data_IF_987719108285
#
_entry.id   IF_987719108285
#
_cell.length_a   1.000
_cell.length_b   1.000
_cell.length_c   1.000
_cell.angle_alpha   90.00
_cell.angle_beta   90.00
_cell.angle_gamma   90.00
#
_symmetry.space_group_name_H-M   'P 1'
#
loop_
_entity.id
_entity.type
_entity.pdbx_description
1 polymer ?
#
# COMPACT_ATOMS: atom_id res chain seq x y z
N UNK A 1 -23.79 -5.68 -29.40
CA UNK A 1 -24.12 -5.86 -27.89
C UNK A 1 -24.32 -4.78 -26.66
N UNK A 2 -24.68 -3.84 -27.41
CA UNK A 2 -25.66 -2.92 -26.84
C UNK A 2 -26.95 -3.03 -26.52
N UNK A 3 -27.45 -4.09 -27.77
CA UNK A 3 -29.19 -4.98 -27.71
C UNK A 3 -29.24 -6.00 -27.07
N UNK A 4 -27.71 -6.85 -26.68
CA UNK A 4 -28.02 -7.69 -26.22
C UNK A 4 -28.02 -7.34 -24.43
N UNK A 5 -27.71 -6.46 -24.00
CA UNK A 5 -27.60 -6.39 -22.75
C UNK A 5 -29.17 -5.72 -22.45
N UNK A 6 -29.79 -5.30 -23.21
CA UNK A 6 -31.20 -4.32 -23.20
C UNK A 6 -32.52 -4.88 -22.97
N UNK A 7 -32.36 -6.83 -23.33
CA UNK A 7 -32.99 -7.44 -23.46
C UNK A 7 -32.80 -8.35 -21.98
N UNK A 8 -31.98 -8.65 -21.30
CA UNK A 8 -32.11 -9.26 -19.70
C UNK A 8 -32.09 -8.62 -18.56
N UNK A 9 -32.40 -7.39 -18.67
CA UNK A 9 -32.39 -6.39 -17.54
C UNK A 9 -33.83 -5.48 -17.25
N UNK A 10 -34.77 -6.17 -17.79
CA UNK A 10 -35.82 -5.76 -18.16
C UNK A 10 -37.21 -6.05 -17.08
N UNK A 11 -36.52 -7.09 -15.75
CA UNK A 11 -37.59 -7.39 -15.08
C UNK A 11 -36.81 -6.98 -13.40
N UNK A 12 -37.39 -6.40 -12.84
CA UNK A 12 -37.31 -6.15 -11.28
C UNK A 12 -36.33 -4.74 -10.81
N UNK A 13 -36.98 -3.47 -11.44
CA UNK A 13 -36.66 -3.00 -9.99
C UNK A 13 -37.73 -1.44 -10.20
N UNK A 14 -38.14 -0.61 -9.48
CA UNK A 14 -39.12 0.57 -9.11
C UNK A 14 -37.96 1.64 -10.28
N UNK A 15 -39.16 2.71 -10.81
CA UNK A 15 -38.34 3.16 -11.99
C UNK A 15 -38.19 4.62 -11.85
N UNK A 16 -38.08 4.94 -10.33
CA UNK A 16 -37.15 6.09 -9.76
C UNK A 16 -35.61 5.95 -9.45
N UNK A 17 -35.13 4.18 -9.02
CA UNK A 17 -33.97 4.27 -8.53
C UNK A 17 -33.12 3.31 -9.96
N UNK A 18 -33.94 3.21 -10.86
CA UNK A 18 -32.92 2.61 -11.92
C UNK A 18 -32.18 3.31 -12.93
N UNK A 19 -32.60 5.32 -13.04
CA UNK A 19 -31.46 5.29 -13.91
C UNK A 19 -30.73 6.04 -12.98
N UNK A 20 -30.20 6.27 -11.40
CA UNK A 20 -28.96 6.75 -10.93
C UNK A 20 -28.18 5.59 -10.92
N UNK A 21 -28.59 4.46 -10.80
CA UNK A 21 -27.60 3.00 -10.49
C UNK A 21 -27.47 2.99 -11.28
N UNK A 22 -28.13 2.99 -13.08
CA UNK A 22 -27.53 2.86 -14.20
C UNK A 22 -26.72 3.65 -14.87
N UNK A 23 -26.73 4.96 -14.62
CA UNK A 23 -25.70 5.90 -14.96
C UNK A 23 -24.24 5.73 -13.64
N UNK A 24 -24.41 5.72 -13.02
CA UNK A 24 -22.87 5.01 -11.67
C UNK A 24 -22.87 3.80 -12.14
N UNK A 25 -23.22 3.08 -12.38
CA UNK A 25 -22.62 1.84 -12.66
C UNK A 25 -21.85 1.78 -14.23
N UNK A 26 -22.26 2.11 -15.42
CA UNK A 26 -22.07 2.59 -16.65
C UNK A 26 -20.68 4.20 -16.31
N UNK A 27 -20.67 4.42 -14.95
CA UNK A 27 -19.64 5.56 -15.11
C UNK A 27 -18.42 4.65 -14.24
N UNK A 28 -18.84 3.88 -13.79
CA UNK A 28 -17.30 2.57 -12.72
C UNK A 28 -17.52 1.66 -13.96
N UNK A 29 -18.70 1.23 -15.08
CA UNK A 29 -17.23 0.48 -15.95
C UNK A 29 -16.91 0.88 -16.66
N UNK A 30 -16.55 2.61 -17.05
CA UNK A 30 -16.15 3.56 -18.08
C UNK A 30 -14.41 3.40 -17.33
N UNK A 31 -14.59 3.60 -15.68
CA UNK A 31 -13.10 4.21 -15.11
C UNK A 31 -12.82 2.19 -15.07
N UNK A 32 -13.37 1.36 -15.02
CA UNK A 32 -12.48 0.41 -15.10
C UNK A 32 -11.98 -0.04 -16.45
N UNK A 33 -12.48 -0.06 -17.27
CA UNK A 33 -12.26 0.42 -18.84
C UNK A 33 -11.36 0.69 -19.18
N UNK A 34 -11.22 1.86 -18.36
CA UNK A 34 -9.73 3.09 -18.47
C UNK A 34 -8.53 2.50 -17.98
N UNK A 35 -8.97 2.00 -17.23
CA UNK A 35 -8.26 1.35 -15.70
C UNK A 35 -7.17 -0.17 -17.03
N UNK A 36 -8.37 -0.52 -17.78
CA UNK A 36 -7.33 -2.08 -18.38
C UNK A 36 -7.34 -1.64 -19.73
N UNK A 37 -7.45 -0.31 -20.53
CA UNK A 37 -6.81 0.38 -21.50
C UNK A 37 -5.41 1.19 -20.76
N UNK A 38 -4.91 1.14 -19.70
CA UNK A 38 -3.83 1.57 -19.15
C UNK A 38 -3.07 0.40 -18.87
N UNK A 39 -3.49 -0.41 -18.39
CA UNK A 39 -2.83 -1.76 -18.05
C UNK A 39 -2.59 -2.54 -19.27
N UNK A 40 -3.04 -2.33 -20.47
CA UNK A 40 -2.82 -2.80 -22.15
C UNK A 40 -1.82 -1.86 -22.30
N UNK A 41 -1.93 -0.67 -22.08
CA UNK A 41 -0.69 0.48 -22.66
C UNK A 41 0.68 0.56 -21.78
N UNK A 42 0.55 -0.26 -20.56
CA UNK A 42 1.80 -0.41 -19.77
C UNK A 42 2.58 -1.62 -20.24
N UNK A 43 1.48 -2.67 -21.03
CA UNK A 43 2.05 -4.06 -21.23
C UNK A 43 2.82 -4.09 -22.69
N UNK A 44 1.67 -3.00 -23.55
CA UNK A 44 2.15 -3.01 -24.91
C UNK A 44 3.67 -3.38 -25.23
N UNK A 45 4.66 -2.18 -24.59
CA UNK A 45 5.81 -1.77 -24.95
C UNK A 45 6.73 -3.10 -24.03
N UNK A 46 6.26 -3.64 -23.34
CA UNK A 46 6.94 -5.04 -22.51
C UNK A 46 6.93 -6.21 -23.45
N UNK A 47 5.85 -6.36 -24.41
CA UNK A 47 5.33 -7.34 -24.77
C UNK A 47 5.85 -7.31 -26.69
N UNK A 48 6.18 -5.78 -26.98
CA UNK A 48 7.40 -5.88 -27.80
C UNK A 48 8.48 -5.62 -27.90
N UNK A 49 8.92 -5.11 -26.39
CA UNK A 49 10.39 -5.36 -26.48
C UNK A 49 10.48 -6.77 -26.80
N UNK A 50 9.98 -7.80 -25.81
CA UNK A 50 10.37 -9.41 -25.73
C UNK A 50 10.03 -10.16 -27.15
N UNK A 51 9.62 -9.23 -28.36
CA UNK A 51 8.91 -9.89 -29.54
C UNK A 51 10.00 -9.26 -30.63
N UNK A 52 10.68 -8.51 -30.08
CA UNK A 52 12.00 -7.56 -31.17
C UNK A 52 13.27 -8.89 -30.89
N UNK A 53 13.32 -9.91 -31.11
CA UNK A 53 14.12 -10.34 -30.80
C UNK A 53 14.74 -11.52 -32.28
N UNK A 54 13.85 -11.14 -33.04
CA UNK A 54 13.93 -11.77 -34.15
C UNK A 54 14.15 -11.01 -35.23
N UNK A 55 14.91 -10.10 -35.69
CA UNK A 55 14.97 -9.97 -37.47
C UNK A 55 16.64 -9.95 -37.75
N UNK A 56 16.75 -10.38 -37.72
CA UNK A 56 18.34 -10.24 -38.65
C UNK A 56 17.89 -9.76 -40.21
N UNK A 57 18.15 -9.01 -40.67
CA UNK A 57 18.32 -8.76 -41.89
C UNK A 57 19.28 -7.53 -42.25
N UNK A 58 19.36 -6.37 -41.00
CA UNK A 58 20.73 -5.82 -41.63
C UNK A 58 21.74 -5.67 -41.03
N UNK A 59 22.27 -6.83 -40.59
CA UNK A 59 23.48 -6.77 -40.05
C UNK A 59 24.78 -7.16 -41.18
N UNK A 60 24.48 -7.33 -42.23
CA UNK A 60 25.42 -8.01 -43.52
C UNK A 60 26.43 -6.83 -43.86
N UNK A 61 25.56 -5.52 -44.27
CA UNK A 61 26.03 -4.70 -45.34
C UNK A 61 27.43 -3.55 -43.87
N UNK A 62 26.96 -3.79 -42.25
CA UNK A 62 27.82 -3.04 -41.70
C UNK A 62 29.16 -3.77 -41.36
N UNK A 63 29.01 -5.41 -41.66
CA UNK A 63 29.80 -6.10 -41.30
C UNK A 63 31.25 -5.58 -42.55
N UNK A 64 31.52 -5.59 -43.70
CA UNK A 64 32.25 -4.82 -44.59
C UNK A 64 32.66 -3.96 -44.67
N UNK A 65 32.43 -2.63 -43.43
CA UNK A 65 32.75 -1.45 -43.35
C UNK A 65 33.41 -1.82 -41.83
N UNK A 66 33.15 -3.04 -41.32
CA UNK A 66 34.05 -2.62 -39.53
C UNK A 66 35.46 -4.09 -40.25
N UNK A 67 35.28 -4.99 -40.89
CA UNK A 67 36.53 -5.79 -41.48
C UNK A 67 38.12 -4.92 -41.64
N UNK A 68 37.90 -3.56 -42.32
CA UNK A 68 38.56 -3.03 -42.85
C UNK A 68 39.35 -2.72 -41.21
N UNK A 69 38.53 -2.04 -39.90
CA UNK A 69 39.16 -1.68 -39.06
C UNK A 69 39.43 -2.14 -37.78
N UNK A 70 39.47 -3.78 -38.40
CA UNK A 70 39.60 -4.99 -36.85
C UNK A 70 41.36 -5.42 -37.23
N UNK A 71 42.15 -4.86 -36.96
CA UNK A 71 43.11 -5.79 -36.67
C UNK A 71 43.68 -4.81 -35.45
N UNK A 72 42.62 -4.44 -34.67
CA UNK A 72 43.51 -3.66 -33.31
C UNK A 72 42.33 -4.39 -32.51
N UNK A 73 40.62 -4.44 -32.74
CA UNK A 73 39.87 -4.96 -32.29
C UNK A 73 39.36 -6.38 -31.23
N UNK A 74 40.05 -7.04 -32.08
CA UNK A 74 39.66 -8.93 -31.61
C UNK A 74 39.80 -9.04 -30.06
N UNK A 75 40.34 -8.56 -29.57
CA UNK A 75 40.72 -8.59 -28.16
C UNK A 75 40.02 -7.96 -27.30
N UNK A 76 39.24 -6.81 -27.57
CA UNK A 76 38.07 -5.82 -27.25
C UNK A 76 36.77 -6.39 -27.31
N UNK A 77 36.52 -7.46 -28.03
CA UNK A 77 35.44 -7.86 -28.31
C UNK A 77 35.33 -9.56 -28.11
N UNK A 78 36.54 -10.02 -27.77
CA UNK A 78 36.40 -11.09 -26.92
C UNK A 78 35.74 -10.88 -25.28
N UNK A 79 36.75 -9.85 -24.83
CA UNK A 79 36.56 -9.61 -23.32
C UNK A 79 35.38 -8.70 -23.04
N UNK A 80 34.50 -7.57 -23.99
CA UNK A 80 33.37 -7.67 -23.49
C UNK A 80 32.17 -8.67 -24.04
N UNK A 81 32.68 -9.80 -24.82
CA UNK A 81 31.45 -10.81 -24.83
C UNK A 81 31.62 -11.58 -23.80
N UNK A 82 32.99 -11.77 -22.50
CA UNK A 82 32.96 -12.75 -21.93
C UNK A 82 32.66 -11.49 -20.42
N UNK A 83 32.52 -10.41 -20.40
CA UNK A 83 31.87 -9.93 -19.65
C UNK A 83 30.34 -10.05 -19.60
N UNK A 84 29.78 -9.56 -20.65
CA UNK A 84 28.27 -9.68 -20.87
C UNK A 84 27.87 -10.71 -20.45
N UNK A 85 28.78 -11.93 -20.95
CA UNK A 85 28.43 -13.47 -20.72
C UNK A 85 27.99 -14.28 -19.09
N UNK A 86 29.35 -13.53 -19.08
CA UNK A 86 29.56 -13.38 -17.25
C UNK A 86 28.62 -12.75 -16.40
N UNK A 87 28.09 -11.68 -16.90
CA UNK A 87 27.75 -10.54 -16.07
C UNK A 87 26.19 -10.95 -16.31
N UNK A 88 25.75 -11.93 -17.45
CA UNK A 88 24.54 -12.43 -18.16
C UNK A 88 24.05 -13.48 -17.46
N UNK A 89 25.05 -14.71 -17.14
CA UNK A 89 25.20 -15.89 -15.96
C UNK A 89 24.99 -15.29 -14.66
N UNK A 90 25.75 -14.08 -14.20
CA UNK A 90 25.01 -14.00 -13.03
C UNK A 90 23.94 -13.24 -12.96
N UNK A 91 23.35 -12.28 -13.94
CA UNK A 91 21.88 -12.03 -13.49
C UNK A 91 21.20 -13.13 -13.52
N UNK A 92 21.23 -14.39 -14.31
CA UNK A 92 20.66 -15.44 -14.66
C UNK A 92 20.54 -15.94 -13.54
N UNK A 93 21.72 -16.08 -12.25
CA UNK A 93 21.74 -17.00 -11.47
C UNK A 93 20.78 -15.98 -10.22
N UNK A 94 20.73 -15.28 -9.99
CA UNK A 94 20.42 -14.07 -8.78
C UNK A 94 18.58 -14.10 -9.76
N UNK A 95 18.51 -13.98 -10.64
CA UNK A 95 16.96 -13.88 -11.01
C UNK A 95 16.69 -15.58 -10.70
N UNK A 96 16.99 -16.42 -10.90
CA UNK A 96 16.74 -17.72 -10.83
C UNK A 96 16.53 -18.11 -8.87
N UNK A 97 18.01 -17.43 -7.97
CA UNK A 97 18.26 -17.45 -6.85
C UNK A 97 16.97 -16.78 -6.10
N UNK A 98 16.54 -15.80 -6.86
CA UNK A 98 14.89 -14.75 -6.51
C UNK A 98 13.99 -15.64 -6.60
N UNK A 99 13.39 -16.06 -7.53
CA UNK A 99 12.06 -17.15 -7.63
C UNK A 99 12.78 -18.24 -6.87
N UNK A 100 13.71 -18.93 -6.00
CA UNK A 100 13.81 -19.81 -5.59
C UNK A 100 13.09 -20.37 -4.24
N UNK A 101 12.03 -21.32 -4.19
CA UNK A 101 11.37 -21.40 -3.21
C UNK A 101 11.31 -22.86 -2.90
N UNK A 102 11.79 -23.36 -1.47
CA UNK A 102 11.73 -24.45 -1.02
C UNK A 102 9.84 -25.43 -1.16
N UNK A 103 9.61 -26.12 -1.84
CA UNK A 103 8.45 -26.77 -2.45
C UNK A 103 7.93 -27.31 -1.62
N UNK A 104 8.52 -27.87 -0.43
CA UNK A 104 8.12 -28.48 0.96
C UNK A 104 7.21 -27.04 2.18
N UNK A 105 8.11 -26.26 1.62
CA UNK A 105 6.98 -25.29 2.69
C UNK A 105 6.29 -24.51 1.59
N UNK A 106 6.74 -23.96 0.63
CA UNK A 106 5.81 -22.99 -0.22
C UNK A 106 5.70 -24.08 -1.64
N UNK A 107 4.63 -24.05 -1.80
CA UNK A 107 3.38 -24.06 -3.32
C UNK A 107 3.14 -22.91 -4.49
N UNK A 108 4.05 -22.64 -5.50
CA UNK A 108 3.36 -22.02 -6.71
C UNK A 108 2.17 -21.84 -6.71
N UNK A 109 1.15 -20.67 -7.29
CA UNK A 109 0.37 -20.58 -7.40
C UNK A 109 0.18 -21.60 -9.15
N UNK A 110 -0.50 -21.98 -9.31
CA UNK A 110 -0.82 -23.06 -10.36
C UNK A 110 -1.74 -21.98 -11.46
N UNK A 111 -2.18 -21.23 -11.16
CA UNK A 111 -2.46 -20.27 -12.09
C UNK A 111 -2.53 -18.82 -12.40
N UNK A 112 -2.79 -18.36 -13.10
CA UNK A 112 -2.26 -17.08 -14.11
C UNK A 112 -2.85 -16.03 -13.53
N UNK A 113 -4.21 -16.21 -13.38
CA UNK A 113 -4.90 -15.04 -12.96
C UNK A 113 -5.78 -15.38 -11.70
N UNK A 114 -6.15 -14.45 -11.06
CA UNK A 114 -7.15 -14.09 -9.91
C UNK A 114 -7.69 -13.27 -10.13
N UNK A 115 -9.65 -13.40 -9.92
CA UNK A 115 -9.82 -12.45 -9.26
C UNK A 115 -10.67 -12.27 -8.28
N UNK A 116 -10.93 -11.20 -7.22
CA UNK A 116 -11.12 -11.07 -5.64
C UNK A 116 -12.06 -9.66 -5.81
N UNK A 117 -12.77 -10.26 -4.62
CA UNK A 117 -13.96 -8.52 -3.77
C UNK A 117 -13.13 -9.08 -2.54
N UNK A 118 -12.85 -7.67 -2.73
CA UNK A 118 -12.55 -6.85 -0.72
C UNK A 118 -13.56 -5.99 -0.64
N UNK A 119 -14.03 -6.39 0.90
CA UNK A 119 -14.19 -5.11 1.87
C UNK A 119 -12.97 -4.84 2.31
N UNK A 120 -13.20 -3.22 2.54
CA UNK A 120 -11.50 -3.09 3.53
C UNK A 120 -12.74 -1.98 4.37
N UNK A 121 -11.73 -1.59 5.13
CA UNK A 121 -11.97 -0.86 6.19
C UNK A 121 -10.63 0.10 6.95
N UNK A 122 -11.24 1.17 6.49
CA UNK A 122 -9.52 2.46 7.11
C UNK A 122 -10.13 2.75 8.27
N UNK A 123 -8.70 2.91 9.25
CA UNK A 123 -8.68 3.18 10.41
C UNK A 123 -7.28 4.02 10.17
N UNK A 124 -7.64 5.45 11.17
CA UNK A 124 -6.91 6.81 11.16
C UNK A 124 -7.04 7.33 12.81
N UNK A 125 -6.08 7.88 12.77
CA UNK A 125 -5.91 7.71 14.34
C UNK A 125 -4.74 9.06 14.56
N UNK A 126 -5.54 9.98 14.96
CA UNK A 126 -4.52 11.08 15.29
C UNK A 126 -4.40 11.54 16.73
N UNK A 127 -3.04 11.62 17.65
CA UNK A 127 -3.03 11.97 18.50
C UNK A 127 -2.12 13.20 18.99
N UNK A 128 -2.37 14.38 19.25
CA UNK A 128 -1.71 16.00 19.51
C UNK A 128 -1.62 15.88 20.93
N UNK A 129 -0.41 16.35 20.98
CA UNK A 129 -0.22 16.87 22.44
C UNK A 129 0.63 17.64 23.14
N UNK A 130 0.66 18.48 24.14
CA UNK A 130 2.12 19.02 24.69
C UNK A 130 2.70 17.99 25.48
N UNK A 131 4.39 18.19 25.06
CA UNK A 131 5.27 17.42 25.58
C UNK A 131 5.41 17.72 27.06
N UNK A 132 4.89 18.90 28.26
CA UNK A 132 4.91 19.01 29.34
C UNK A 132 4.96 18.08 30.11
N UNK A 133 5.73 17.93 31.09
CA UNK A 133 5.60 16.34 32.03
C UNK A 133 5.31 16.88 33.20
N UNK A 134 4.64 17.96 33.26
CA UNK A 134 3.43 18.05 34.90
C UNK A 134 2.24 18.49 34.28
N UNK A 135 1.91 18.89 33.17
CA UNK A 135 0.46 19.41 32.63
C UNK A 135 0.50 18.86 31.21
N UNK A 136 0.24 17.39 31.36
CA UNK A 136 0.49 16.58 29.90
C UNK A 136 -1.07 16.84 29.50
N UNK A 137 -1.47 17.64 28.25
CA UNK A 137 -2.21 17.70 27.59
C UNK A 137 -2.50 17.33 26.33
N UNK A 138 -3.87 16.14 25.60
CA UNK A 138 -3.92 15.62 24.51
C UNK A 138 -5.11 15.84 24.22
N UNK A 139 -5.26 15.45 22.95
CA UNK A 139 -6.29 15.58 22.21
C UNK A 139 -6.09 14.51 21.16
N UNK A 140 -7.25 13.93 21.05
CA UNK A 140 -7.62 12.09 19.68
C UNK A 140 -8.58 12.72 18.99
N UNK A 141 -8.45 12.43 17.77
CA UNK A 141 -9.57 12.36 16.46
C UNK A 141 -9.03 11.39 15.55
N UNK A 142 -10.33 10.57 15.45
CA UNK A 142 -10.19 9.88 14.67
C UNK A 142 -11.83 10.32 13.19
N UNK A 143 -11.29 9.77 12.29
CA UNK A 143 -12.71 10.30 11.07
C UNK A 143 -13.53 9.12 11.47
N UNK A 144 -14.95 9.01 10.61
CA UNK A 144 -16.23 8.18 10.78
C UNK A 144 -15.13 7.38 9.89
N UNK A 145 -15.48 5.83 10.23
CA UNK A 145 -14.87 5.04 9.73
C UNK A 145 -15.42 4.56 8.46
N UNK A 146 -14.69 4.58 6.86
CA UNK A 146 -15.02 4.24 6.08
C UNK A 146 -15.45 2.78 5.48
N UNK A 147 -16.45 2.51 4.60
CA UNK A 147 -16.19 1.05 4.62
C UNK A 147 -15.92 1.46 2.67
N UNK A 148 -15.51 0.24 2.27
CA UNK A 148 -14.85 0.50 0.79
C UNK A 148 -15.17 -0.86 0.50
N UNK A 149 -15.76 -1.26 -0.66
CA UNK A 149 -15.97 -2.32 -1.81
C UNK A 149 -14.55 -2.10 -2.81
N UNK A 150 -14.42 -3.33 -3.08
CA UNK A 150 -13.07 -3.44 -3.98
C UNK A 150 -13.08 -4.47 -5.08
N UNK A 151 -13.17 -4.74 -6.21
CA UNK A 151 -12.59 -5.51 -6.89
C UNK A 151 -11.37 -5.57 -7.81
N UNK A 152 -10.61 -6.48 -8.00
CA UNK A 152 -9.56 -6.53 -8.18
C UNK A 152 -9.37 -7.80 -8.96
N UNK A 153 -8.08 -7.80 -9.92
CA UNK A 153 -7.84 -8.20 -10.90
C UNK A 153 -6.05 -8.87 -10.62
N UNK A 154 -5.67 -10.02 -10.20
CA UNK A 154 -4.26 -10.28 -10.19
C UNK A 154 -3.56 -11.12 -11.44
N UNK A 155 -2.12 -10.75 -11.65
CA UNK A 155 -1.52 -11.10 -12.79
C UNK A 155 -0.05 -11.82 -12.14
N UNK A 156 -0.38 -13.01 -11.81
CA UNK A 156 1.31 -13.43 -10.97
C UNK A 156 1.20 -13.07 -9.52
N UNK A 157 1.94 -11.80 -9.40
CA UNK A 157 2.54 -11.35 -8.50
C UNK A 157 1.68 -9.59 -8.30
N UNK A 158 1.42 -9.14 -9.36
CA UNK A 158 0.74 -7.88 -9.46
C UNK A 158 -0.93 -8.65 -9.14
N UNK A 159 -1.43 -7.55 -8.33
CA UNK A 159 -2.43 -7.09 -7.97
C UNK A 159 -3.03 -6.11 -8.18
N UNK A 160 -3.86 -5.75 -9.19
CA UNK A 160 -4.54 -3.84 -9.84
C UNK A 160 -6.16 -4.52 -9.24
N UNK A 161 -6.50 -3.24 -8.85
CA UNK A 161 -7.61 -3.29 -8.29
C UNK A 161 -8.17 -1.66 -8.41
N UNK A 162 -9.76 -1.77 -8.15
CA UNK A 162 -10.49 -0.39 -7.54
C UNK A 162 -11.30 -0.62 -6.72
N UNK A 163 -11.77 0.55 -6.14
CA UNK A 163 -12.12 0.62 -4.86
C UNK A 163 -12.82 1.93 -4.66
N UNK A 164 -14.24 1.66 -4.09
CA UNK A 164 -15.10 2.91 -4.21
C UNK A 164 -15.53 2.74 -2.54
N UNK A 165 -16.14 3.64 -2.63
CA UNK A 165 -16.85 4.03 -0.97
C UNK A 165 -18.31 3.35 -0.96
N UNK A 166 -18.79 2.90 -0.54
CA UNK A 166 -19.85 2.05 -0.16
C UNK A 166 -21.27 3.22 0.20
N UNK A 167 -20.78 4.29 0.92
CA UNK A 167 -21.65 5.59 1.28
C UNK A 167 -21.57 6.44 -0.08
N UNK A 168 -20.56 6.33 -1.28
CA UNK A 168 -20.53 7.10 -2.42
C UNK A 168 -21.82 6.37 -3.39
N UNK A 169 -22.12 5.47 -3.07
CA UNK A 169 -22.80 4.33 -4.06
C UNK A 169 -24.05 4.21 -4.17
N UNK A 170 -24.77 4.18 -2.37
CA UNK A 170 -25.70 4.22 -2.26
C UNK A 170 -26.63 5.53 -1.18
N UNK A 171 -25.35 6.49 -0.92
CA UNK A 171 -26.10 7.23 -0.44
C UNK A 171 -25.98 8.99 -0.92
N UNK A 172 -26.67 9.75 -0.72
CA UNK A 172 -26.94 11.16 -1.26
C UNK A 172 -26.20 12.09 -0.99
N UNK A 173 -24.97 11.99 -0.50
CA UNK A 173 -24.02 13.08 0.21
C UNK A 173 -23.29 13.78 -0.37
N UNK A 174 -23.61 14.60 -1.54
CA UNK A 174 -22.91 15.50 -2.45
C UNK A 174 -21.71 16.43 -1.82
N UNK A 175 -22.11 16.47 -0.42
CA UNK A 175 -21.14 18.03 0.54
C UNK A 175 -20.30 17.13 1.10
N UNK A 176 -20.33 16.20 1.07
CA UNK A 176 -19.03 15.40 2.73
C UNK A 176 -17.42 15.82 1.46
N UNK A 177 -16.95 15.60 2.14
CA UNK A 177 -15.46 16.30 1.08
C UNK A 177 -15.06 14.41 1.29
N UNK A 178 -14.83 14.34 -0.16
CA UNK A 178 -14.00 13.18 -0.65
C UNK A 178 -12.91 12.67 -0.25
N UNK A 179 -12.72 11.44 0.29
CA UNK A 179 -11.48 11.04 0.71
C UNK A 179 -10.71 10.49 -0.38
N UNK A 180 -9.83 10.28 -0.33
CA UNK A 180 -9.23 9.77 -1.65
C UNK A 180 -7.77 9.43 -1.21
N UNK A 181 -7.92 7.53 -1.36
CA UNK A 181 -6.89 6.83 -1.04
C UNK A 181 -6.26 5.95 -2.88
N UNK A 182 -5.18 5.91 -2.71
CA UNK A 182 -4.56 5.19 -3.70
C UNK A 182 -3.44 4.20 -3.28
N UNK A 183 -3.45 2.81 -3.50
CA UNK A 183 -2.87 2.21 -3.02
C UNK A 183 -1.82 0.46 -4.26
N UNK A 184 -0.82 0.37 -4.19
CA UNK A 184 0.00 0.11 -4.87
C UNK A 184 1.14 -0.97 -4.01
N UNK A 185 0.28 -2.02 -4.18
CA UNK A 185 1.35 -2.64 -3.75
C UNK A 185 2.07 -3.87 -4.26
N UNK A 186 3.26 -4.82 -4.40
CA UNK A 186 4.20 -5.74 -5.35
C UNK A 186 4.47 -6.24 -4.13
N UNK A 187 4.17 -8.15 -4.26
CA UNK A 187 5.03 -8.57 -3.05
C UNK A 187 5.08 -9.67 -4.05
N UNK A 188 6.54 -10.06 -4.08
CA UNK A 188 7.65 -10.75 -4.41
C UNK A 188 8.33 -11.59 -3.29
N UNK A 189 8.54 -12.89 -3.74
CA UNK A 189 9.24 -14.11 -2.55
C UNK A 189 10.39 -13.39 -1.72
N UNK A 190 10.98 -12.83 -2.07
CA UNK A 190 12.48 -11.69 -1.75
C UNK A 190 11.92 -10.14 -1.39
N UNK A 191 11.21 -10.09 -1.64
CA UNK A 191 11.13 -7.96 -1.55
C UNK A 191 9.13 -7.61 -1.62
N UNK A 192 9.10 -7.05 -0.86
CA UNK A 192 8.06 -6.29 -0.84
C UNK A 192 7.89 -4.69 -0.95
N UNK A 193 7.12 -4.25 -2.40
CA UNK A 193 7.10 -2.18 -1.99
C UNK A 193 5.69 -2.23 -2.04
N UNK A 194 5.41 -1.43 -1.15
CA UNK A 194 4.38 -1.05 -0.27
C UNK A 194 3.94 0.66 -1.27
N UNK A 195 2.89 1.31 -1.87
CA UNK A 195 3.27 2.51 -2.40
C UNK A 195 1.36 3.12 -1.87
N UNK A 196 1.49 4.14 -1.19
CA UNK A 196 -0.11 4.97 -0.78
C UNK A 196 -0.14 6.49 -0.86
N UNK A 197 -0.93 6.81 -1.09
CA UNK A 197 -1.78 7.98 -1.16
C UNK A 197 -2.69 8.31 -0.20
N UNK A 198 -2.80 8.84 0.79
CA UNK A 198 -4.10 9.32 1.60
C UNK A 198 -4.54 10.18 1.70
N UNK A 199 -5.44 10.87 1.33
CA UNK A 199 -6.33 12.27 1.75
C UNK A 199 -7.41 11.79 2.52
N UNK A 200 -7.79 12.61 3.57
CA UNK A 200 -8.60 12.58 4.31
C UNK A 200 -9.09 13.82 4.44
N UNK A 201 -10.62 14.08 4.27
CA UNK A 201 -11.06 15.23 4.57
C UNK A 201 -11.72 15.62 5.89
N UNK A 202 -12.33 16.66 6.21
CA UNK A 202 -12.84 17.27 7.57
C UNK A 202 -13.97 16.44 7.71
N UNK A 203 -13.62 14.99 8.06
CA UNK A 203 -14.64 14.06 8.86
C UNK A 203 -14.09 13.32 9.86
N UNK A 204 -13.30 14.16 10.45
CA UNK A 204 -12.90 14.00 12.14
C UNK A 204 -13.54 14.44 13.22
N UNK A 205 -13.67 12.95 13.88
CA UNK A 205 -14.25 13.41 15.42
C UNK A 205 -13.40 13.99 16.62
N UNK A 206 -13.51 14.23 17.22
CA UNK A 206 -12.58 14.71 18.71
C UNK A 206 -13.36 13.62 19.75
N UNK A 207 -12.24 11.88 19.67
CA UNK A 207 -12.92 11.03 20.51
C UNK A 207 -12.45 11.46 22.19
N UNK A 208 -11.63 12.19 22.32
CA UNK A 208 -11.15 12.07 23.39
C UNK A 208 -10.25 13.50 23.97
N UNK A 209 -9.96 14.27 25.04
CA UNK A 209 -9.25 15.13 25.38
C UNK A 209 -8.88 15.21 26.95
N UNK A 210 -7.51 14.88 27.15
CA UNK A 210 -7.03 14.41 28.28
C UNK A 210 -5.90 15.59 28.84
N UNK A 211 -5.93 15.90 30.56
CA UNK A 211 -5.33 16.85 30.68
C UNK A 211 -5.87 18.19 30.96
N UNK A 212 -7.21 18.67 30.75
CA UNK A 212 -7.61 19.82 30.09
C UNK A 212 -8.68 20.11 31.38
N UNK A 213 -9.14 19.26 32.66
CA UNK A 213 -9.57 19.54 33.73
C UNK A 213 -10.96 19.40 33.45
N UNK A 214 -11.43 19.16 32.27
CA UNK A 214 -12.91 18.69 32.02
C UNK A 214 -13.56 17.98 31.96
N UNK A 215 -14.67 17.87 32.66
CA UNK A 215 -15.41 16.31 33.06
C UNK A 215 -16.73 16.69 32.03
N UNK A 216 -16.74 16.70 30.82
CA UNK A 216 -18.13 16.96 30.14
C UNK A 216 -17.79 16.29 28.84
N UNK A 217 -19.35 14.91 28.87
CA UNK A 217 -19.12 13.40 28.19
C UNK A 217 -19.60 14.34 26.72
N UNK A 218 -20.30 15.87 26.87
CA UNK A 218 -20.74 15.92 25.53
C UNK A 218 -19.69 16.86 24.42
N UNK A 219 -18.69 16.75 25.10
CA UNK A 219 -17.33 17.61 24.11
C UNK A 219 -16.29 15.83 23.48
N UNK A 220 -17.42 14.63 23.96
CA UNK A 220 -16.36 13.26 23.28
C UNK A 220 -17.37 13.04 21.93
N UNK A 221 -16.95 12.47 20.82
CA UNK A 221 -17.06 12.17 19.55
C UNK A 221 -18.36 12.78 18.98
N UNK A 222 -17.47 14.24 19.07
CA UNK A 222 -18.14 15.34 18.13
C UNK A 222 -17.66 15.56 17.41
N UNK A 223 -18.22 16.42 16.24
CA UNK A 223 -17.60 16.29 14.90
C UNK A 223 -16.53 17.49 14.64
N UNK A 224 -15.16 17.42 14.18
CA UNK A 224 -14.58 18.27 13.91
C UNK A 224 -13.79 18.67 12.75
N UNK A 225 -14.34 19.40 12.21
CA UNK A 225 -13.83 19.67 10.62
C UNK A 225 -12.98 20.29 10.37
N UNK A 226 -11.50 21.15 11.70
CA UNK A 226 -10.73 21.86 11.65
C UNK A 226 -9.33 20.56 11.52
N UNK A 227 -9.57 19.19 10.97
CA UNK A 227 -8.58 18.32 11.30
C UNK A 227 -8.58 18.13 9.50
N UNK A 228 -7.34 18.55 8.87
CA UNK A 228 -7.12 17.81 7.11
C UNK A 228 -5.76 17.08 7.44
N UNK A 229 -5.72 15.94 6.91
CA UNK A 229 -4.50 14.87 6.87
C UNK A 229 -4.36 14.50 4.99
N UNK A 230 -2.86 14.59 5.16
CA UNK A 230 -2.82 13.89 3.81
C UNK A 230 -1.47 13.43 3.75
N UNK A 231 -1.18 12.20 3.37
CA UNK A 231 -0.14 11.03 3.55
C UNK A 231 0.14 10.17 2.33
N UNK A 232 1.65 10.28 2.04
CA UNK A 232 2.22 10.15 0.77
C UNK A 232 3.15 9.09 1.09
N UNK A 233 3.22 7.81 0.54
CA UNK A 233 4.60 7.09 1.10
C UNK A 233 5.01 5.97 0.16
N UNK A 234 5.94 5.59 0.55
CA UNK A 234 6.77 4.49 0.02
C UNK A 234 7.12 2.79 1.12
N UNK A 235 7.03 1.74 0.91
CA UNK A 235 7.64 0.87 2.23
C UNK A 235 8.54 0.00 1.11
N UNK A 236 9.56 -0.46 1.22
CA UNK A 236 10.00 -1.40 0.50
C UNK A 236 10.94 -2.31 2.08
N UNK A 237 11.14 -3.43 1.60
CA UNK A 237 11.36 -4.96 2.50
C UNK A 237 11.70 -5.49 1.85
N UNK A 238 13.10 -6.66 2.69
CA UNK A 238 13.59 -7.01 2.42
C UNK A 238 13.35 -8.81 3.63
N UNK A 239 13.36 -9.93 2.80
CA UNK A 239 13.11 -11.21 3.65
C UNK A 239 13.80 -12.10 3.02
N UNK A 240 14.41 -12.36 4.36
CA UNK A 240 15.90 -13.15 4.62
C UNK A 240 15.50 -14.56 3.65
N UNK A 241 14.42 -14.78 4.92
CA UNK A 241 13.97 -16.88 4.62
C UNK A 241 13.20 -16.87 3.66
N UNK A 242 12.98 -16.09 2.56
CA UNK A 242 12.24 -15.92 1.12
C UNK A 242 11.63 -17.48 0.72
N UNK A 243 12.95 -18.10 0.55
CA UNK A 243 12.83 -20.00 0.01
C UNK A 243 11.43 -20.15 1.23
N UNK A 244 11.21 -20.48 2.45
CA UNK A 244 11.01 -21.01 3.29
C UNK A 244 9.31 -20.38 3.68
N UNK A 245 9.70 -18.80 4.17
CA UNK A 245 8.73 -18.10 4.41
C UNK A 245 8.11 -17.06 2.98
N UNK A 246 7.24 -17.22 2.98
CA UNK A 246 6.38 -16.20 2.10
C UNK A 246 5.36 -15.44 2.01
N UNK A 247 5.33 -14.10 1.92
CA UNK A 247 4.46 -13.03 2.15
C UNK A 247 3.32 -13.15 1.17
N UNK A 248 3.61 -13.66 -0.17
CA UNK A 248 2.42 -13.54 -0.79
C UNK A 248 1.68 -14.76 -0.70
N UNK A 249 1.75 -15.33 0.46
CA UNK A 249 1.04 -16.40 0.61
C UNK A 249 -0.29 -15.87 1.37
N UNK A 250 -0.12 -14.75 2.15
CA UNK A 250 -1.29 -14.17 3.01
C UNK A 250 -2.13 -12.58 2.00
N UNK A 251 -0.84 -11.80 2.03
CA UNK A 251 -1.39 -10.54 1.16
C UNK A 251 -1.74 -10.68 -0.42
N UNK A 252 -1.28 -11.79 -1.14
CA UNK A 252 -1.63 -11.49 -2.61
C UNK A 252 -1.96 -13.15 -2.95
N UNK A 253 -2.06 -14.22 -2.29
CA UNK A 253 -2.80 -15.53 -2.68
C UNK A 253 -1.89 -15.88 -3.81
N UNK A 254 -1.01 -15.75 -4.18
CA UNK A 254 0.18 -15.98 -5.35
C UNK A 254 1.04 -16.89 -5.05
N UNK A 255 0.99 -17.47 -3.98
CA UNK A 255 1.35 -18.66 -3.23
C UNK A 255 0.57 -19.35 -2.27
N UNK A 256 1.16 -20.65 -1.77
CA UNK A 256 0.49 -21.47 -0.54
C UNK A 256 1.51 -21.51 0.07
N UNK A 257 1.52 -21.16 1.84
CA UNK A 257 2.07 -21.45 2.53
C UNK A 257 1.86 -23.02 2.97
N UNK A 258 3.31 -23.93 3.37
CA UNK A 258 2.55 -25.28 3.52
C UNK A 258 2.52 -25.96 4.53
N UNK A 259 3.94 -25.08 5.05
CA UNK A 259 4.43 -25.55 6.22
C UNK A 259 5.30 -24.46 7.44
N UNK A 260 4.84 -24.04 8.70
CA UNK A 260 5.08 -22.59 9.77
C UNK A 260 6.64 -22.22 9.04
N UNK A 261 6.67 -21.55 8.91
CA UNK A 261 7.46 -20.59 8.68
C UNK A 261 8.27 -19.55 8.97
N UNK A 262 9.17 -18.70 9.55
CA UNK A 262 9.33 -16.96 9.74
C UNK A 262 10.64 -16.72 9.08
N UNK A 263 10.69 -15.73 9.33
CA UNK A 263 11.60 -14.42 8.35
C UNK A 263 12.36 -13.35 9.28
N UNK A 264 13.42 -12.98 9.05
CA UNK A 264 13.99 -11.63 9.56
C UNK A 264 13.81 -10.97 8.47
N UNK A 265 13.49 -9.50 8.70
CA UNK A 265 12.96 -8.92 7.37
C UNK A 265 14.16 -7.04 7.63
N UNK A 266 14.48 -6.50 6.98
CA UNK A 266 15.02 -5.59 6.72
C UNK A 266 13.71 -4.50 5.61
N UNK A 267 13.76 -3.25 6.20
CA UNK A 267 13.30 -2.25 5.33
C UNK A 267 13.77 -0.79 5.35
N UNK A 268 12.82 -0.08 4.41
CA UNK A 268 12.93 1.52 4.19
C UNK A 268 11.71 1.69 3.85
N UNK A 269 11.26 2.54 4.73
CA UNK A 269 10.14 3.24 4.82
C UNK A 269 10.45 5.14 4.37
N UNK A 270 9.72 5.95 3.34
CA UNK A 270 9.30 6.65 3.87
C UNK A 270 7.93 7.27 3.02
N UNK A 271 8.16 9.09 4.18
CA UNK A 271 6.54 8.79 4.07
C UNK A 271 6.62 10.65 4.25
N UNK A 272 5.37 10.87 3.45
CA UNK A 272 5.32 12.77 3.99
C UNK A 272 4.27 12.78 4.19
N UNK A 273 3.87 13.61 5.12
CA UNK A 273 2.91 13.93 5.66
C UNK A 273 2.21 15.37 5.48
N UNK A 274 0.98 15.87 5.73
CA UNK A 274 0.49 17.08 5.92
C UNK A 274 -0.37 17.29 6.75
N UNK A 275 -0.90 18.22 7.65
CA UNK A 275 -1.73 17.68 8.73
C UNK A 275 -2.07 19.57 8.85
N UNK A 276 -3.29 19.81 8.47
CA UNK A 276 -3.83 20.63 8.78
C UNK A 276 -4.62 20.93 9.91
N UNK A 277 -4.38 21.64 10.89
CA UNK A 277 -4.98 21.80 12.41
C UNK A 277 -5.77 23.19 12.01
N UNK A 278 -7.05 23.49 12.31
CA UNK A 278 -7.45 24.52 12.36
C UNK A 278 -8.12 24.58 14.01
N UNK A 279 -7.24 24.87 14.87
CA UNK A 279 -7.78 24.47 16.43
C UNK A 279 -8.85 25.92 16.52
N UNK A 280 -8.91 26.81 15.90
CA UNK A 280 -10.43 27.82 16.52
C UNK A 280 -11.48 27.39 16.32
N UNK A 281 -11.37 26.08 15.60
CA UNK A 281 -12.79 25.55 15.79
C UNK A 281 -12.90 24.53 16.57
N UNK A 282 -12.03 24.19 17.54
CA UNK A 282 -12.54 23.29 19.04
C UNK A 282 -13.47 24.13 19.76
N UNK A 283 -14.06 23.51 20.30
CA UNK A 283 -15.32 23.48 21.42
C UNK A 283 -14.29 24.93 21.82
N UNK A 284 -14.95 26.00 22.72
CA UNK A 284 -14.73 26.99 23.56
C UNK A 284 -14.21 26.72 25.16
N UNK A 285 -14.12 25.81 25.21
CA UNK A 285 -14.30 25.12 27.08
C UNK A 285 -12.65 24.43 26.69
N UNK A 286 -12.47 23.80 25.40
CA UNK A 286 -11.39 23.55 25.21
C UNK A 286 -9.85 24.38 24.66
N UNK A 287 -10.66 25.06 24.25
CA UNK A 287 -9.53 26.32 23.25
C UNK A 287 -9.19 27.05 24.38
N UNK A 288 -9.88 27.71 25.18
CA UNK A 288 -9.31 28.43 26.39
C UNK A 288 -7.97 27.68 27.32
N UNK A 289 -8.55 26.29 27.26
CA UNK A 289 -7.39 26.20 27.66
C UNK A 289 -6.09 25.55 27.06
N UNK A 290 -6.06 25.42 26.14
CA UNK A 290 -5.10 24.70 24.96
C UNK A 290 -4.05 25.28 24.91
N UNK A 291 -2.64 24.35 25.01
CA UNK A 291 -1.55 25.00 25.25
C UNK A 291 -0.94 26.15 24.33
N UNK A 292 -0.27 27.11 23.86
CA UNK A 292 0.50 27.42 22.86
C UNK A 292 1.13 26.80 22.42
N UNK A 293 1.56 25.47 22.13
CA UNK A 293 2.53 24.46 21.76
C UNK A 293 1.73 23.95 20.92
N UNK A 294 0.54 23.87 21.28
CA UNK A 294 -0.75 22.83 20.35
C UNK A 294 -1.88 23.92 19.43
N UNK A 295 -0.88 25.51 19.24
CA UNK A 295 -1.95 26.30 18.42
C UNK A 295 -1.02 26.24 17.26
N UNK A 296 -1.02 25.26 16.49
CA UNK A 296 -0.66 25.59 14.59
C UNK A 296 -1.62 25.11 13.79
N UNK A 297 -1.66 25.84 13.01
CA UNK A 297 -2.19 26.00 11.33
C UNK A 297 -1.67 24.82 11.03
N UNK A 298 -0.53 24.41 10.54
CA UNK A 298 -0.27 23.85 9.75
C UNK A 298 1.25 23.04 9.85
N UNK A 299 1.43 21.41 9.85
CA UNK A 299 2.85 20.94 10.08
C UNK A 299 2.69 19.55 8.60
N UNK A 300 3.88 20.09 8.28
CA UNK A 300 4.44 19.19 7.01
C UNK A 300 6.07 18.58 7.43
N UNK A 301 5.93 17.28 7.13
CA UNK A 301 7.37 16.59 7.33
C UNK A 301 7.10 15.50 6.29
N UNK A 302 8.46 14.97 6.72
CA UNK A 302 8.95 13.51 5.91
C UNK A 302 9.92 12.94 6.51
N UNK A 303 9.15 11.67 6.76
CA UNK A 303 9.72 10.99 7.60
C UNK A 303 10.47 9.58 6.43
N UNK A 304 12.25 9.72 7.43
CA UNK A 304 13.23 8.16 6.41
C UNK A 304 13.28 7.65 7.57
N UNK A 305 12.82 5.97 7.53
CA UNK A 305 13.05 5.05 8.58
C UNK A 305 13.70 4.08 8.21
N UNK A 306 14.68 3.56 8.85
CA UNK A 306 14.95 2.11 8.37
C UNK A 306 14.34 0.99 9.67
N UNK A 307 13.78 0.01 9.15
CA UNK A 307 13.21 -1.00 10.05
C UNK A 307 13.72 -2.06 9.88
N UNK A 308 13.86 -2.98 11.24
CA UNK A 308 14.28 -4.23 11.21
C UNK A 308 12.86 -5.29 11.68
N UNK A 309 12.70 -6.42 11.22
CA UNK A 309 11.46 -6.80 12.21
C UNK A 309 11.85 -8.63 11.89
N UNK A 310 10.91 -8.92 12.36
CA UNK A 310 10.33 -10.77 11.89
C UNK A 310 9.43 -10.88 11.80
N UNK A 311 8.76 -11.61 10.64
CA UNK A 311 7.64 -12.59 10.48
C UNK A 311 7.25 -13.63 10.68
N UNK A 312 6.33 -14.30 10.61
CA UNK A 312 5.95 -15.44 11.07
C UNK A 312 4.81 -16.47 10.54
N UNK A 313 4.45 -17.01 10.16
CA UNK A 313 3.39 -17.81 9.05
C UNK A 313 3.09 -19.04 9.84
N UNK A 314 2.37 -19.27 10.33
CA UNK A 314 2.19 -20.48 10.97
C UNK A 314 0.52 -21.19 10.32
N UNK A 315 1.22 -22.19 9.64
CA UNK A 315 0.24 -23.35 8.80
C UNK A 315 -0.84 -24.21 10.12
N UNK A 316 -1.91 -23.80 10.61
CA UNK A 316 -2.32 -24.92 11.77
C UNK A 316 -3.54 -25.76 11.11
N UNK A 317 -3.80 -25.50 9.75
CA UNK A 317 -4.74 -26.42 9.40
C UNK A 317 -4.31 -26.71 7.93
N UNK A 318 -4.89 -27.61 7.31
CA UNK A 318 -4.87 -28.00 5.74
C UNK A 318 -5.02 -26.48 4.93
N UNK A 319 -4.45 -26.01 4.16
CA UNK A 319 -4.72 -24.48 3.34
C UNK A 319 -5.07 -23.63 4.24
N UNK A 320 -4.82 -23.43 5.23
CA UNK A 320 -5.22 -22.54 6.55
C UNK A 320 -3.63 -22.05 6.95
N UNK A 321 -3.65 -20.57 6.47
CA UNK A 321 -2.36 -19.68 7.26
C UNK A 321 -2.37 -18.75 8.23
N UNK A 322 -2.20 -18.32 9.38
CA UNK A 322 -1.71 -17.11 9.81
C UNK A 322 -1.09 -16.47 9.97
N UNK A 323 -0.41 -15.01 9.80
CA UNK A 323 0.33 -14.28 9.53
C UNK A 323 0.55 -13.05 10.66
N UNK A 324 1.63 -13.64 11.63
CA UNK A 324 1.55 -12.04 12.09
C UNK A 324 3.19 -11.31 12.09
N UNK A 325 3.61 -10.28 11.19
CA UNK A 325 4.92 -9.49 11.40
C UNK A 325 5.28 -7.92 12.10
N UNK A 326 5.85 -7.72 12.89
CA UNK A 326 5.95 -6.75 13.25
C UNK A 326 7.60 -6.50 13.18
N UNK A 327 7.49 -4.61 12.19
CA UNK A 327 9.09 -4.34 11.67
C UNK A 327 8.96 -2.53 12.59
N UNK A 328 9.89 -2.85 13.76
CA UNK A 328 10.20 -1.54 14.23
C UNK A 328 11.09 -0.60 13.29
N UNK A 329 11.35 0.57 13.46
CA UNK A 329 11.68 1.09 12.64
C UNK A 329 12.22 2.41 13.30
N UNK A 330 13.39 3.03 13.09
CA UNK A 330 14.27 3.82 13.76
C UNK A 330 14.11 5.19 12.49
N UNK A 331 13.29 6.73 12.75
CA UNK A 331 13.23 6.91 11.86
C UNK A 331 13.98 8.57 11.64
N UNK A 332 14.30 9.07 11.10
CA UNK A 332 14.76 10.59 10.76
C UNK A 332 13.61 11.45 10.02
N UNK A 333 12.95 12.56 10.92
CA UNK A 333 11.90 13.51 10.45
C UNK A 333 12.54 14.75 10.07
N UNK A 334 12.38 15.24 9.20
CA UNK A 334 12.76 16.46 8.66
C UNK A 334 11.37 17.48 8.84
N UNK A 335 10.85 18.13 9.31
CA UNK A 335 9.97 18.78 9.74
C UNK A 335 10.01 20.38 8.62
N UNK A 336 9.06 21.15 8.28
CA UNK A 336 8.81 22.76 8.06
C UNK A 336 7.54 22.94 8.46
N UNK A 337 7.58 23.69 9.77
CA UNK A 337 6.78 24.33 10.33
C UNK A 337 6.47 25.89 9.91
N UNK A 338 5.96 26.17 9.74
CA UNK A 338 5.28 27.93 8.85
C UNK A 338 5.84 29.20 10.58
N UNK A 339 6.11 28.25 11.85
CA UNK A 339 5.94 29.04 12.38
C UNK A 339 7.78 29.24 12.54
N UNK A 340 8.07 30.47 13.29
CA UNK A 340 9.15 31.20 13.40
C UNK A 340 10.12 30.68 14.51
N UNK A 341 9.53 29.98 15.38
CA UNK A 341 9.96 30.04 16.27
C UNK A 341 10.83 28.52 16.73
N UNK A 342 11.24 27.54 15.86
CA UNK A 342 11.34 26.62 16.26
C UNK A 342 12.46 26.18 15.00
N UNK A 343 13.55 27.70 14.62
CA UNK A 343 14.78 27.50 13.95
C UNK A 343 16.06 26.80 14.00
N UNK A 344 16.24 26.67 15.54
CA UNK A 344 17.55 25.97 15.73
C UNK A 344 17.60 24.51 16.93
N UNK A 345 16.81 23.44 16.47
CA UNK A 345 16.69 22.20 17.17
C UNK A 345 17.81 21.29 16.37
N UNK A 346 18.47 20.76 17.36
CA UNK A 346 19.58 19.67 16.86
C UNK A 346 18.57 18.67 16.11
N UNK A 347 20.03 18.03 14.99
CA UNK A 347 19.15 16.31 14.56
C UNK A 347 19.08 15.53 15.15
N UNK A 348 19.22 15.40 16.18
CA UNK A 348 19.25 14.36 17.57
C UNK A 348 17.87 14.50 17.78
N UNK A 349 17.25 15.58 17.85
CA UNK A 349 15.59 15.31 18.15
C UNK A 349 14.70 15.38 17.33
N UNK A 350 14.73 14.86 15.92
CA UNK A 350 14.20 14.54 14.95
C UNK A 350 14.35 13.01 15.10
N UNK A 351 14.46 12.58 15.53
CA UNK A 351 14.58 10.84 15.48
C UNK A 351 13.63 10.55 16.49
N UNK A 352 13.00 9.55 15.59
CA UNK A 352 11.95 8.56 16.04
C UNK A 352 11.43 7.74 15.67
N UNK A 353 10.51 6.35 16.33
CA UNK A 353 10.25 5.34 16.29
C UNK A 353 9.16 5.24 15.41
N UNK A 354 9.23 4.36 14.46
CA UNK A 354 8.22 3.58 13.93
C UNK A 354 8.06 2.32 13.83
N UNK A 355 6.47 2.15 13.70
CA UNK A 355 6.00 0.40 13.57
C UNK A 355 5.14 0.43 12.53
N UNK A 356 5.45 -0.79 11.97
CA UNK A 356 4.74 -1.14 10.90
C UNK A 356 4.67 -3.19 11.74
N UNK A 357 3.11 -2.81 11.77
CA UNK A 357 2.23 -4.77 11.86
C UNK A 357 1.58 -4.76 10.78
N UNK A 358 1.74 -6.18 10.75
CA UNK A 358 0.62 -7.11 9.64
C UNK A 358 0.57 -8.28 10.29
N UNK A 359 -0.74 -8.35 10.06
CA UNK A 359 -1.30 -9.49 10.51
C UNK A 359 -2.20 -10.39 9.55
N UNK A 360 -2.59 -11.28 9.30
CA UNK A 360 -3.54 -11.76 8.82
C UNK A 360 -3.53 -13.54 9.02
N UNK A 361 -4.72 -13.48 8.42
CA UNK A 361 -5.34 -15.33 7.99
C UNK A 361 -6.17 -15.36 6.68
N UNK A 362 -5.45 -16.79 6.16
CA UNK A 362 -5.99 -17.07 4.80
C UNK A 362 -6.23 -19.02 4.84
N UNK A 363 -7.41 -19.11 4.12
CA UNK A 363 -7.81 -20.38 3.69
C UNK A 363 -7.67 -20.06 2.09
N UNK A 364 -6.36 -20.91 1.92
CA UNK A 364 -6.26 -20.89 -0.07
C UNK A 364 -5.78 -22.61 0.07
N UNK A 365 -6.83 -22.97 -1.20
CA UNK A 365 -7.07 -24.31 -1.87
C UNK A 365 -6.11 -24.41 -3.08
N UNK A 366 -5.64 -23.18 -3.48
CA UNK A 366 -5.01 -22.63 -4.73
C UNK A 366 -6.48 -22.55 -5.98
N UNK A 367 -6.74 -22.79 -6.00
CA UNK A 367 -8.03 -22.64 -6.76
C UNK A 367 -8.85 -21.75 -5.95
N UNK A 368 -9.47 -21.52 -4.61
CA UNK A 368 -10.26 -20.66 -4.25
C UNK A 368 -9.51 -19.98 -2.98
N UNK A 369 -9.46 -18.99 -2.74
CA UNK A 369 -8.96 -18.31 -1.34
C UNK A 369 -10.48 -17.06 -0.58
N UNK A 370 -10.02 -17.26 0.46
CA UNK A 370 -10.68 -16.52 1.02
C UNK A 370 -9.80 -15.66 2.43
N UNK A 371 -9.72 -14.59 3.02
CA UNK A 371 -8.74 -14.14 4.22
C UNK A 371 -9.37 -12.72 4.57
N UNK A 372 -8.68 -12.53 5.95
CA UNK A 372 -8.73 -11.36 6.46
C UNK A 372 -7.24 -10.75 6.50
N UNK A 373 -6.82 -9.80 6.37
CA UNK A 373 -5.14 -9.05 6.44
C UNK A 373 -5.78 -7.79 7.14
N UNK A 374 -4.48 -7.19 8.24
CA UNK A 374 -4.66 -5.98 8.72
C UNK A 374 -3.01 -5.30 8.52
N UNK A 375 -3.19 -4.41 7.54
CA UNK A 375 -1.65 -3.50 8.03
C UNK A 375 -1.99 -2.30 8.52
N UNK A 376 -0.77 -1.69 9.73
CA UNK A 376 -1.18 -0.65 10.73
C UNK A 376 0.26 -0.41 10.52
N UNK A 377 -0.13 1.19 10.05
CA UNK A 377 1.46 2.09 10.40
C UNK A 377 1.11 2.65 11.33
N UNK A 378 2.47 2.91 12.17
CA UNK A 378 2.63 3.91 13.32
C UNK A 378 3.59 4.77 13.35
N UNK A 379 3.54 5.87 13.31
CA UNK A 379 4.13 7.15 13.22
C UNK A 379 4.23 8.17 14.24
N UNK A 380 5.45 8.38 14.95
CA UNK A 380 5.78 9.15 16.15
C UNK A 380 6.37 10.52 15.57
N UNK A 381 6.00 11.64 15.99
CA UNK A 381 6.74 12.86 15.92
C UNK A 381 6.67 13.61 16.85
N UNK A 382 7.75 14.23 17.27
CA UNK A 382 8.18 14.68 18.44
C UNK A 382 8.31 15.98 18.59
N UNK A 383 8.71 17.08 18.77
CA UNK A 383 9.40 17.92 19.13
C UNK A 383 9.30 18.65 21.00
N UNK A 384 10.07 19.40 21.33
CA UNK A 384 10.16 19.43 22.66
C UNK A 384 8.73 19.75 23.46
N UNK A 385 8.21 21.20 22.57
CA UNK A 385 6.78 21.36 23.09
C UNK A 385 5.77 20.50 22.49
N UNK A 386 5.55 19.81 21.68
CA UNK A 386 4.45 19.48 20.91
C UNK A 386 4.66 17.75 20.34
N UNK A 387 3.87 16.90 20.71
CA UNK A 387 4.06 15.85 20.07
C UNK A 387 2.63 15.20 19.11
N UNK A 388 2.95 14.49 18.02
CA UNK A 388 1.63 14.14 16.91
C UNK A 388 1.52 12.45 16.65
N UNK A 389 1.24 11.86 17.25
CA UNK A 389 1.42 10.25 16.71
C UNK A 389 0.29 10.08 15.80
N UNK A 390 0.65 9.91 14.98
CA UNK A 390 -0.26 9.40 13.58
C UNK A 390 -0.74 7.82 13.70
N UNK A 391 -1.19 6.89 13.56
CA UNK A 391 -1.80 5.31 13.25
C UNK A 391 -2.50 5.41 12.44
N UNK A 392 -2.24 4.80 11.05
CA UNK A 392 -3.39 4.41 10.26
C UNK A 392 -2.89 3.20 9.86
N UNK A 393 -4.26 2.69 8.78
CA UNK A 393 -4.54 0.90 8.77
C UNK A 393 -5.81 1.13 8.03
N UNK A 394 -5.87 -0.63 7.32
CA UNK A 394 -6.46 -1.09 7.11
C UNK A 394 -6.42 -2.23 6.80
N UNK A 395 -7.59 -2.66 7.63
CA UNK A 395 -8.30 -4.23 7.68
C UNK A 395 -8.94 -4.18 6.38
N UNK A 396 -8.53 -5.25 6.06
CA UNK A 396 -9.24 -6.16 4.22
C UNK A 396 -9.91 -6.96 4.89
N UNK A 397 -11.04 -7.81 4.27
CA UNK A 397 -11.53 -8.86 4.41
C UNK A 397 -11.68 -9.58 2.77
N UNK A 398 -11.35 -10.05 2.49
CA UNK A 398 -11.69 -10.67 0.96
C UNK A 398 -11.83 -12.13 0.37
N UNK A 399 -12.85 -12.31 -0.55
CA UNK A 399 -12.70 -13.52 -1.30
C UNK A 399 -12.69 -13.62 -2.72
N UNK A 400 -11.52 -14.55 -3.43
CA UNK A 400 -11.70 -14.77 -4.45
C UNK A 400 -11.50 -16.31 -5.37
N UNK A 401 -10.95 -16.70 -6.43
CA UNK A 401 -10.40 -17.22 -7.29
C UNK A 401 -9.88 -16.85 -8.22
N UNK A 402 -8.86 -18.46 -8.19
CA UNK A 402 -7.62 -18.37 -9.07
C UNK A 402 -7.92 -19.32 -10.69
N UNK A 403 -8.08 -18.87 -11.90
CA UNK A 403 -8.23 -19.14 -13.33
C UNK A 403 -7.55 -18.97 -13.96
N UNK A 404 -7.82 -19.31 -15.33
CA UNK A 404 -6.17 -19.74 -16.11
C UNK A 404 -4.99 -20.59 -16.05
N UNK A 405 -5.35 -21.77 -15.97
CA UNK A 405 -4.45 -22.78 -15.27
C UNK A 405 -2.77 -22.54 -16.10
N UNK A 406 -1.94 -22.48 -15.29
CA UNK A 406 -0.76 -22.18 -15.84
C UNK A 406 -0.20 -23.87 -16.82
N UNK A 407 0.35 -23.83 -18.23
CA UNK A 407 0.83 -24.94 -18.67
C UNK A 407 2.18 -25.49 -17.72
N UNK A 408 2.26 -26.68 -17.67
CA UNK A 408 3.32 -27.38 -16.98
C UNK A 408 4.71 -26.62 -17.60
N UNK A 409 5.94 -26.23 -17.11
CA UNK A 409 6.97 -25.65 -17.60
C UNK A 409 7.76 -27.20 -17.99
N UNK A 410 8.25 -27.28 -19.39
CA UNK A 410 8.87 -28.47 -19.84
C UNK A 410 10.20 -29.09 -18.67
N UNK A 411 10.45 -29.84 -18.03
CA UNK A 411 11.44 -30.08 -17.75
C UNK A 411 12.63 -29.51 -18.31
#
# INVERSE_FOLDING_TARGET
LQDLVRQRYRILLPTKWGGILRQRVVLVLKEVAILLLFFLLILCPIIILAQNEKKDTVVQERRALLASLAGGMVNLTDNIATIVRHTGRKIRNEVKDFNAIDTNYISPNKYNLAFMLEHSTWYEHYRLGNNNRNHPKRLSFSPTLGTKLGVYFGWRWIFLGYTFDIEDLFGDNKDKPKKKEMSLNIYSSKFGVDLYYRKTGSDFKLRSYEGFDLNDPSLKDIHFDGLQSSIRGLNAYWIFNHRKFSYPAVYSQSTNQRRSAGSFMAGFSYSQHRISFDYEKLPPAILDRLSPSMQFSHIKYSDYSLGFGYGYNWVFAKNWVSNLSLLPGIGYKKSKIDDNDFKNESWIKDINFDLITRAGIVYNNSKYFVGASLVLHTYDYRKPSLSVTNSFGTLRIYAGFNFWRRKPSKP
#
